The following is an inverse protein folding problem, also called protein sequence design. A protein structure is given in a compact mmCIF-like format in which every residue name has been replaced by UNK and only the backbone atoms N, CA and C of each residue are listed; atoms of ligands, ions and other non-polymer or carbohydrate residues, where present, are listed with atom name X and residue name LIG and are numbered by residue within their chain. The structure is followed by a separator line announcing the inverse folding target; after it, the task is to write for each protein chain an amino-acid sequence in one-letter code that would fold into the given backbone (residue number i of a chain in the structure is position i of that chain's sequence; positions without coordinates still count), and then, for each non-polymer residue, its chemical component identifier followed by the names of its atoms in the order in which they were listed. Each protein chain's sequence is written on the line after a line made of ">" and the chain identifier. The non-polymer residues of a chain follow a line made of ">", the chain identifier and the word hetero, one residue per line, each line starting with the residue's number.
data_IF_636997071642
#
_entry.id   IF_636997071642
#
_cell.length_a   1.000
_cell.length_b   1.000
_cell.length_c   1.000
_cell.angle_alpha   90.00
_cell.angle_beta   90.00
_cell.angle_gamma   90.00
#
_symmetry.space_group_name_H-M   'P 1'
#
loop_
_entity.id
_entity.type
_entity.pdbx_description
1 polymer ?
#
# COMPACT_ATOMS: atom_id res chain seq x y z
N UNK A 1 -39.78 -35.30 50.39
CA UNK A 1 -40.28 -34.73 50.00
C UNK A 1 -40.45 -34.21 48.76
N UNK A 2 -41.44 -34.63 48.30
CA UNK A 2 -42.08 -34.06 46.85
C UNK A 2 -41.16 -33.83 45.66
N UNK A 3 -41.41 -34.80 44.67
CA UNK A 3 -41.86 -34.80 43.37
C UNK A 3 -41.58 -34.44 42.22
N UNK A 4 -40.97 -34.44 41.28
CA UNK A 4 -41.51 -34.57 39.98
C UNK A 4 -42.28 -33.43 39.21
N UNK A 5 -41.52 -33.07 37.79
CA UNK A 5 -42.28 -32.98 36.84
C UNK A 5 -41.44 -32.24 35.81
N UNK A 6 -40.71 -32.73 34.81
CA UNK A 6 -41.37 -33.18 33.28
C UNK A 6 -42.16 -32.62 32.24
N UNK A 7 -41.87 -32.54 31.46
CA UNK A 7 -42.46 -32.24 29.92
C UNK A 7 -42.19 -30.93 29.17
N UNK A 8 -41.36 -31.07 27.89
CA UNK A 8 -41.52 -31.28 26.21
C UNK A 8 -42.61 -30.14 25.79
N UNK A 9 -42.01 -29.37 24.54
CA UNK A 9 -42.82 -29.10 23.47
C UNK A 9 -41.26 -29.43 22.45
N UNK A 10 -41.35 -30.04 21.39
CA UNK A 10 -42.41 -30.34 20.20
C UNK A 10 -41.85 -29.40 18.60
N UNK A 11 -40.99 -29.74 17.85
CA UNK A 11 -40.75 -29.40 16.32
C UNK A 11 -41.15 -28.57 15.79
N UNK A 12 -40.91 -28.04 15.02
CA UNK A 12 -41.12 -27.50 13.36
C UNK A 12 -39.64 -27.38 12.61
N UNK A 13 -39.35 -28.96 11.97
CA UNK A 13 -38.32 -28.15 10.51
C UNK A 13 -38.93 -27.98 9.17
N UNK A 14 -38.34 -26.99 8.71
CA UNK A 14 -38.65 -26.84 7.75
C UNK A 14 -38.08 -26.40 6.07
N UNK A 15 -37.33 -27.83 5.82
CA UNK A 15 -36.15 -27.41 4.88
C UNK A 15 -36.96 -27.14 3.74
N UNK A 16 -36.80 -26.08 2.84
CA UNK A 16 -36.73 -25.52 1.63
C UNK A 16 -35.85 -25.49 0.61
N UNK A 17 -36.01 -27.05 -0.18
CA UNK A 17 -35.00 -26.97 -1.40
C UNK A 17 -35.59 -26.30 -2.70
N UNK A 18 -34.83 -25.02 -3.23
CA UNK A 18 -35.36 -24.95 -4.64
C UNK A 18 -34.45 -25.57 -5.55
N UNK A 19 -35.29 -26.02 -6.54
CA UNK A 19 -34.28 -26.71 -7.63
C UNK A 19 -33.59 -25.79 -8.17
N UNK A 20 -32.38 -26.36 -8.49
CA UNK A 20 -31.40 -25.96 -9.66
C UNK A 20 -31.67 -26.51 -11.40
N UNK A 21 -32.25 -25.50 -11.89
CA UNK A 21 -32.13 -26.38 -13.44
C UNK A 21 -30.90 -25.60 -14.09
N UNK A 22 -29.79 -26.78 -14.67
CA UNK A 22 -28.57 -25.85 -15.31
C UNK A 22 -28.82 -27.23 -16.50
N UNK A 23 -28.94 -26.77 -17.76
CA UNK A 23 -29.13 -27.34 -19.20
C UNK A 23 -27.97 -27.47 -19.60
N UNK A 24 -27.43 -29.01 -19.79
CA UNK A 24 -26.44 -29.61 -21.07
C UNK A 24 -27.04 -29.07 -22.26
N UNK A 25 -26.57 -28.72 -22.77
CA UNK A 25 -26.07 -29.10 -24.41
C UNK A 25 -24.96 -28.51 -24.97
N UNK A 26 -24.76 -29.79 -25.59
CA UNK A 26 -23.54 -30.08 -26.90
C UNK A 26 -22.52 -28.55 -27.68
N UNK A 27 -21.09 -28.92 -27.48
CA UNK A 27 -20.60 -29.31 -29.01
C UNK A 27 -21.08 -28.28 -30.19
N UNK A 28 -20.56 -27.73 -30.60
CA UNK A 28 -19.92 -27.62 -32.00
C UNK A 28 -19.15 -27.06 -32.38
N UNK A 29 -18.10 -27.63 -33.42
CA UNK A 29 -17.13 -27.69 -34.55
C UNK A 29 -16.81 -26.58 -35.25
N UNK A 30 -15.79 -26.04 -35.61
CA UNK A 30 -15.26 -25.96 -37.18
C UNK A 30 -14.44 -24.85 -37.32
N UNK A 31 -13.44 -24.89 -37.74
CA UNK A 31 -12.14 -23.86 -38.50
C UNK A 31 -12.40 -22.54 -39.12
N UNK A 32 -11.98 -21.71 -39.41
CA UNK A 32 -11.71 -21.46 -40.78
C UNK A 32 -10.29 -20.52 -40.84
N UNK A 33 -9.41 -20.83 -41.03
CA UNK A 33 -7.76 -20.34 -41.95
C UNK A 33 -7.97 -18.79 -42.53
N UNK A 34 -7.43 -18.06 -42.67
CA UNK A 34 -7.32 -17.06 -44.16
C UNK A 34 -6.00 -16.00 -43.68
N UNK A 35 -5.63 -16.40 -43.96
CA UNK A 35 -4.33 -15.43 -45.05
C UNK A 35 -3.88 -14.17 -44.74
N UNK A 36 -2.60 -13.92 -44.72
CA UNK A 36 -1.52 -12.52 -44.79
C UNK A 36 -2.25 -11.17 -46.30
N UNK A 37 -1.75 -10.26 -45.70
CA UNK A 37 -0.76 -9.30 -46.61
C UNK A 37 -0.29 -8.05 -46.23
N UNK A 38 0.61 -8.33 -46.92
CA UNK A 38 1.33 -6.98 -47.14
C UNK A 38 0.87 -5.85 -47.61
N UNK A 39 1.18 -4.08 -46.98
CA UNK A 39 1.99 -3.36 -48.31
C UNK A 39 2.11 -2.05 -47.19
N UNK A 40 3.35 -1.55 -47.48
CA UNK A 40 3.82 -0.46 -47.58
C UNK A 40 3.10 0.87 -47.99
N UNK A 41 3.45 1.96 -47.51
CA UNK A 41 3.50 3.43 -47.95
C UNK A 41 3.64 5.08 -47.41
N UNK A 42 4.46 5.06 -47.06
CA UNK A 42 4.46 7.25 -47.29
C UNK A 42 3.62 7.71 -46.22
N UNK A 43 4.08 8.61 -45.91
CA UNK A 43 5.42 9.97 -46.56
C UNK A 43 6.03 11.50 -45.49
N UNK A 44 6.60 11.91 -45.72
CA UNK A 44 7.02 13.33 -45.27
C UNK A 44 7.57 13.83 -44.21
N UNK A 45 9.38 14.14 -44.60
CA UNK A 45 9.51 15.77 -44.22
C UNK A 45 9.76 15.90 -42.93
N UNK A 46 11.27 16.53 -43.04
CA UNK A 46 11.78 17.62 -43.21
C UNK A 46 13.03 18.05 -42.97
N UNK A 47 13.92 18.27 -43.66
CA UNK A 47 14.41 19.39 -43.86
C UNK A 47 15.61 20.05 -42.82
N UNK A 48 16.57 20.19 -41.99
CA UNK A 48 17.28 21.74 -41.29
C UNK A 48 18.94 20.95 -41.42
N UNK A 49 19.57 21.82 -42.19
CA UNK A 49 20.98 21.36 -42.09
C UNK A 49 21.47 22.90 -41.78
N UNK A 50 22.79 23.12 -40.83
CA UNK A 50 22.84 24.22 -40.45
C UNK A 50 23.65 24.41 -39.47
N UNK A 51 25.04 23.65 -39.94
CA UNK A 51 26.63 24.24 -39.31
C UNK A 51 27.65 23.26 -39.08
N UNK A 52 28.99 23.00 -40.03
CA UNK A 52 29.91 22.16 -38.79
C UNK A 52 30.43 22.95 -37.91
N UNK A 53 31.30 22.29 -37.10
CA UNK A 53 33.25 22.74 -36.92
C UNK A 53 33.56 21.14 -36.67
N UNK A 54 35.25 20.93 -37.07
CA UNK A 54 35.93 20.55 -37.15
C UNK A 54 36.53 19.70 -36.03
N UNK A 55 36.69 18.35 -35.89
CA UNK A 55 38.20 17.39 -35.13
C UNK A 55 38.57 16.32 -35.71
N UNK A 56 38.90 16.04 -36.45
CA UNK A 56 40.58 15.21 -36.52
C UNK A 56 40.96 14.18 -35.95
N UNK A 57 41.38 13.07 -36.26
CA UNK A 57 42.39 12.22 -36.13
C UNK A 57 41.63 10.65 -35.82
N UNK A 58 41.73 10.03 -37.53
CA UNK A 58 41.18 8.72 -36.58
C UNK A 58 42.61 8.18 -35.90
N UNK A 59 42.18 7.13 -34.78
CA UNK A 59 43.30 6.26 -34.64
C UNK A 59 42.59 4.64 -34.57
N UNK A 60 43.48 3.89 -34.40
CA UNK A 60 43.20 2.60 -34.97
C UNK A 60 42.56 1.71 -34.16
N UNK A 61 42.04 0.51 -34.52
CA UNK A 61 40.52 -0.08 -33.97
C UNK A 61 40.92 -0.87 -32.09
N UNK A 62 40.04 -0.41 -31.74
CA UNK A 62 39.58 -1.26 -30.24
C UNK A 62 38.52 -1.73 -30.42
N UNK A 63 38.19 -3.23 -30.52
CA UNK A 63 36.67 -3.65 -30.58
C UNK A 63 36.50 -2.97 -28.77
N UNK A 64 35.15 -2.12 -28.92
CA UNK A 64 34.88 -1.98 -27.44
C UNK A 64 34.60 -3.04 -26.49
N UNK A 65 35.10 -3.41 -25.36
CA UNK A 65 35.45 -4.20 -25.10
C UNK A 65 33.77 -3.83 -24.04
N UNK A 66 32.38 -5.14 -24.33
CA UNK A 66 31.28 -4.63 -23.68
C UNK A 66 31.51 -4.79 -22.42
N UNK A 67 32.68 -4.86 -21.42
CA UNK A 67 32.65 -5.40 -20.40
C UNK A 67 32.42 -3.78 -18.87
N UNK A 68 31.66 -3.85 -18.26
CA UNK A 68 31.45 -2.89 -17.15
C UNK A 68 32.16 -3.10 -16.12
N UNK A 69 32.96 -1.81 -16.46
CA UNK A 69 34.27 -1.44 -15.34
C UNK A 69 33.34 -1.25 -13.86
N UNK A 70 32.11 -0.95 -13.45
CA UNK A 70 31.70 -1.17 -12.63
C UNK A 70 31.98 0.21 -12.23
N UNK A 71 30.65 0.62 -11.32
CA UNK A 71 30.66 2.01 -10.96
C UNK A 71 29.65 2.35 -9.51
N UNK A 72 30.35 3.17 -8.85
CA UNK A 72 30.04 3.38 -7.71
C UNK A 72 28.46 3.50 -6.90
N UNK A 73 28.20 2.39 -6.11
CA UNK A 73 26.95 1.99 -6.06
C UNK A 73 26.39 3.39 -5.01
N UNK A 74 25.25 4.23 -5.35
CA UNK A 74 24.73 5.07 -5.11
C UNK A 74 23.82 4.96 -3.67
N UNK A 75 24.42 5.39 -2.84
CA UNK A 75 23.46 5.63 -1.20
C UNK A 75 22.13 5.16 -1.56
N UNK A 76 21.89 4.28 -1.31
CA UNK A 76 20.41 4.40 -0.36
C UNK A 76 19.59 5.46 0.22
N UNK A 77 18.37 6.38 -0.08
CA UNK A 77 18.08 7.53 0.22
C UNK A 77 17.52 7.27 1.58
N UNK A 78 17.28 6.09 1.72
CA UNK A 78 17.17 5.91 3.49
C UNK A 78 17.40 4.58 4.20
N UNK A 79 17.12 4.78 5.49
CA UNK A 79 17.83 3.52 6.42
C UNK A 79 17.22 3.48 7.53
N UNK A 80 17.01 1.79 8.00
CA UNK A 80 16.23 1.66 9.63
C UNK A 80 17.53 2.02 10.09
N UNK A 81 17.08 2.98 11.32
CA UNK A 81 18.30 2.79 12.03
C UNK A 81 18.01 2.18 13.32
N UNK A 82 16.81 1.89 13.69
CA UNK A 82 16.96 0.87 14.87
C UNK A 82 15.03 0.11 14.47
N UNK A 83 15.16 -0.77 15.40
CA UNK A 83 13.72 -1.67 15.60
C UNK A 83 13.31 -1.05 17.12
N UNK A 84 12.22 -0.84 17.29
CA UNK A 84 11.25 -0.70 18.61
C UNK A 84 10.19 -1.68 18.54
N UNK A 85 10.17 -2.83 19.49
CA UNK A 85 8.95 -3.82 18.98
C UNK A 85 8.60 -3.99 17.83
N UNK A 86 7.26 -3.56 17.48
CA UNK A 86 7.34 -3.80 15.90
C UNK A 86 7.81 -2.88 15.07
N UNK A 87 7.93 -1.85 15.12
CA UNK A 87 8.02 -0.09 14.97
C UNK A 87 9.71 -0.10 14.23
N UNK A 88 9.74 0.25 13.23
CA UNK A 88 11.34 0.46 12.25
C UNK A 88 11.45 1.91 13.06
N UNK A 89 12.41 2.46 12.90
CA UNK A 89 12.78 3.78 12.93
C UNK A 89 13.40 3.97 11.42
N UNK A 90 12.50 4.81 10.33
CA UNK A 90 13.32 4.81 9.18
C UNK A 90 13.37 6.43 8.67
N UNK A 91 14.66 6.33 8.25
CA UNK A 91 15.50 7.75 8.29
C UNK A 91 15.93 8.05 6.77
N UNK A 92 15.39 9.53 6.59
CA UNK A 92 15.96 9.80 5.40
C UNK A 92 17.38 10.79 5.19
N UNK A 93 18.64 10.45 4.43
CA UNK A 93 19.65 10.75 4.24
C UNK A 93 19.34 12.48 3.88
N UNK A 94 19.81 13.17 4.88
CA UNK A 94 19.84 14.81 4.72
C UNK A 94 21.28 15.17 4.84
N UNK A 95 21.28 16.63 3.94
CA UNK A 95 22.51 17.20 3.99
C UNK A 95 22.81 18.18 5.75
N UNK A 96 21.92 17.87 6.75
CA UNK A 96 21.41 18.39 7.96
C UNK A 96 22.41 17.48 8.84
N UNK A 97 22.53 18.04 10.01
CA UNK A 97 23.07 17.45 11.29
C UNK A 97 22.65 16.16 11.35
N UNK A 98 21.46 16.22 11.51
CA UNK A 98 20.32 15.04 11.72
C UNK A 98 19.45 14.32 10.93
N UNK A 99 19.68 13.55 10.57
CA UNK A 99 18.61 12.74 9.43
C UNK A 99 17.59 12.47 9.86
N UNK A 100 16.17 13.28 9.68
CA UNK A 100 14.78 13.30 9.86
C UNK A 100 14.33 11.85 9.71
N UNK A 101 13.77 11.27 10.77
CA UNK A 101 13.34 9.39 10.89
C UNK A 101 11.50 9.60 11.07
N UNK A 102 10.98 8.95 10.61
CA UNK A 102 9.66 8.29 10.75
C UNK A 102 9.61 6.73 12.06
N UNK A 103 8.47 6.88 12.69
CA UNK A 103 9.16 5.08 13.16
C UNK A 103 7.97 4.74 11.69
N UNK A 104 7.52 3.62 11.24
CA UNK A 104 7.33 2.72 10.30
C UNK A 104 7.08 1.29 10.74
N UNK A 105 5.63 0.96 9.73
CA UNK A 105 5.50 -0.60 10.20
C UNK A 105 4.93 -1.39 8.59
N UNK A 106 5.64 -2.15 7.89
CA UNK A 106 5.05 -3.10 6.78
C UNK A 106 4.05 -3.78 7.30
N UNK A 107 2.51 -3.46 6.80
CA UNK A 107 1.83 -4.05 7.43
C UNK A 107 1.16 -5.14 6.78
N UNK A 108 1.19 -6.21 7.23
CA UNK A 108 0.85 -7.51 6.28
C UNK A 108 -0.61 -8.12 6.54
N UNK A 109 -1.01 -9.08 5.99
CA UNK A 109 -2.42 -9.93 6.00
C UNK A 109 -1.94 -11.20 6.19
N UNK A 110 -3.07 -12.00 6.91
CA UNK A 110 -2.92 -12.88 7.61
C UNK A 110 -1.71 -14.45 6.75
N UNK A 111 -1.97 -14.02 5.61
CA UNK A 111 -0.33 -14.88 4.92
C UNK A 111 1.07 -14.56 4.95
N UNK A 112 1.16 -13.45 5.57
CA UNK A 112 2.35 -12.76 6.37
C UNK A 112 2.78 -12.07 4.63
N UNK A 113 1.78 -11.48 3.68
CA UNK A 113 2.38 -10.54 2.38
C UNK A 113 1.69 -9.53 2.59
N UNK A 114 2.97 -8.48 2.85
CA UNK A 114 2.60 -7.21 2.72
C UNK A 114 1.61 -6.35 1.71
N UNK A 115 0.86 -5.75 2.07
CA UNK A 115 -0.31 -5.20 2.26
C UNK A 115 -0.80 -3.53 2.36
N UNK A 116 -0.14 -3.26 3.15
CA UNK A 116 -0.32 -1.64 3.55
C UNK A 116 1.18 -1.14 4.41
N UNK A 117 1.80 0.27 4.52
CA UNK A 117 2.99 0.77 4.92
C UNK A 117 1.82 1.69 5.45
N UNK A 118 2.66 1.96 7.53
CA UNK A 118 1.93 2.88 7.91
C UNK A 118 2.88 3.87 8.51
N UNK A 119 3.16 4.38 8.47
CA UNK A 119 4.48 5.97 8.77
C UNK A 119 4.03 6.84 9.50
N UNK A 120 4.53 7.39 10.84
CA UNK A 120 4.15 8.47 11.49
C UNK A 120 5.27 9.40 12.12
N UNK A 121 5.05 10.41 12.02
CA UNK A 121 6.02 11.47 12.58
C UNK A 121 5.53 12.63 13.46
N UNK A 122 5.75 13.08 13.96
CA UNK A 122 5.69 14.35 15.05
C UNK A 122 5.58 15.57 14.39
N UNK A 123 4.48 16.68 14.52
CA UNK A 123 4.42 17.89 13.84
C UNK A 123 4.54 18.72 15.13
N UNK A 124 5.60 19.88 15.01
CA UNK A 124 5.52 21.02 15.80
C UNK A 124 4.55 22.29 15.25
N UNK A 125 3.40 22.66 16.20
CA UNK A 125 3.01 23.82 15.45
C UNK A 125 1.59 23.34 14.19
N UNK A 126 1.39 22.11 14.49
CA UNK A 126 0.17 20.95 13.60
C UNK A 126 -1.12 21.65 14.22
N UNK A 127 -1.47 22.91 14.80
CA UNK A 127 -2.82 23.03 15.28
C UNK A 127 -3.33 21.96 15.94
N UNK A 128 -4.71 20.93 15.40
CA UNK A 128 -4.92 20.15 16.28
C UNK A 128 -4.61 19.00 16.26
N UNK A 129 -3.48 18.77 15.38
CA UNK A 129 -2.68 17.35 15.04
C UNK A 129 -1.37 17.96 15.53
N UNK A 130 -1.17 17.14 16.32
CA UNK A 130 0.31 16.48 17.38
C UNK A 130 1.30 15.82 16.63
N UNK A 131 1.02 15.29 15.69
CA UNK A 131 1.47 14.07 14.97
C UNK A 131 1.20 13.85 13.31
N UNK A 132 1.83 14.01 11.93
CA UNK A 132 1.44 13.06 11.20
C UNK A 132 1.21 11.87 10.96
N UNK A 133 0.38 11.61 9.95
CA UNK A 133 0.77 9.91 9.49
C UNK A 133 0.57 9.40 8.12
N UNK A 134 1.02 8.19 7.27
CA UNK A 134 0.85 8.53 5.89
C UNK A 134 0.88 7.14 6.08
N UNK A 135 -0.94 6.52 5.29
CA UNK A 135 -1.05 4.99 4.98
C UNK A 135 -0.92 4.48 3.57
N UNK A 136 -0.27 4.22 3.17
CA UNK A 136 0.17 3.52 1.74
C UNK A 136 -0.51 2.16 1.10
N UNK A 137 -1.89 1.98 0.88
CA UNK A 137 -2.66 1.06 0.57
C UNK A 137 -2.65 0.59 -0.68
N UNK A 138 -2.57 -0.75 -1.64
CA UNK A 138 -2.38 -1.15 -2.65
C UNK A 138 -3.52 -0.51 -3.84
N UNK A 139 -3.08 -0.27 -5.33
CA UNK A 139 -4.15 -0.35 -6.21
C UNK A 139 -5.31 -0.72 -6.07
N UNK A 140 -6.46 -0.49 -7.18
CA UNK A 140 -7.76 -0.60 -6.66
C UNK A 140 -8.50 -0.84 -5.18
N UNK A 141 -8.01 0.05 -4.20
CA UNK A 141 -8.78 0.19 -3.08
C UNK A 141 -9.93 1.36 -3.53
N UNK A 142 -10.76 1.34 -3.17
CA UNK A 142 -12.12 1.92 -3.40
C UNK A 142 -11.85 3.33 -2.38
N UNK A 143 -11.84 4.38 -3.65
CA UNK A 143 -11.59 5.71 -2.79
C UNK A 143 -12.64 6.17 -2.13
N UNK A 144 -13.62 6.33 -2.41
CA UNK A 144 -15.33 6.59 -1.56
C UNK A 144 -15.45 6.06 -0.75
N UNK A 145 -14.97 4.75 -0.33
CA UNK A 145 -14.75 4.15 0.97
C UNK A 145 -14.18 4.59 2.00
N UNK A 146 -13.08 5.48 1.98
CA UNK A 146 -12.18 6.05 2.60
C UNK A 146 -11.36 5.15 3.54
N UNK A 147 -10.17 5.32 3.97
CA UNK A 147 -9.40 4.73 4.63
C UNK A 147 -9.54 4.66 6.30
N UNK A 148 -10.06 3.13 6.96
CA UNK A 148 -10.73 3.66 8.20
C UNK A 148 -9.81 3.04 9.23
N UNK A 149 -9.38 3.65 10.37
CA UNK A 149 -8.41 2.93 11.68
C UNK A 149 -9.27 3.42 12.61
N UNK A 150 -9.09 2.27 13.67
CA UNK A 150 -9.70 1.90 14.64
C UNK A 150 -8.69 0.94 15.38
N UNK A 151 -8.63 1.38 17.10
CA UNK A 151 -8.02 1.17 17.97
C UNK A 151 -8.44 0.00 19.20
N UNK A 152 -7.99 -1.01 19.26
CA UNK A 152 -8.75 -1.98 20.30
C UNK A 152 -10.07 -2.18 20.12
N UNK A 153 -10.72 -2.55 18.89
CA UNK A 153 -12.29 -2.39 18.86
C UNK A 153 -13.30 -0.81 19.05
N UNK A 154 -12.41 0.03 19.64
CA UNK A 154 -13.09 1.57 19.49
C UNK A 154 -13.94 1.85 18.37
N UNK A 155 -14.39 2.97 18.30
CA UNK A 155 -15.11 3.16 17.08
C UNK A 155 -14.08 3.58 16.06
N UNK A 156 -13.88 2.97 14.71
CA UNK A 156 -13.03 3.86 13.73
C UNK A 156 -12.95 5.25 13.14
N UNK A 157 -12.22 5.88 12.60
CA UNK A 157 -12.06 7.42 12.32
C UNK A 157 -11.83 6.99 10.83
N UNK A 158 -12.57 7.67 10.06
CA UNK A 158 -12.54 7.11 8.51
C UNK A 158 -11.53 8.91 8.08
N UNK A 159 -10.83 8.46 6.82
CA UNK A 159 -9.54 9.31 6.30
C UNK A 159 -9.73 9.10 5.21
N UNK A 160 -9.82 10.28 3.76
CA UNK A 160 -9.91 10.30 2.77
C UNK A 160 -8.36 10.01 1.82
N UNK A 161 -8.38 9.05 0.94
CA UNK A 161 -7.27 8.93 -0.09
C UNK A 161 -6.69 10.14 -0.35
N UNK A 162 -5.55 10.40 -0.59
CA UNK A 162 -5.36 12.18 -0.86
C UNK A 162 -4.54 11.70 -2.56
N UNK A 163 -3.97 10.88 -3.14
CA UNK A 163 -3.53 10.71 -3.86
C UNK A 163 -3.60 8.95 -3.95
N UNK A 164 -3.27 8.77 -5.68
CA UNK A 164 -2.14 7.36 -5.80
C UNK A 164 -1.13 7.47 -7.07
N UNK A 165 -0.50 6.57 -6.66
CA UNK A 165 0.69 6.72 -7.47
C UNK A 165 1.50 4.97 -7.86
N UNK A 166 2.12 5.00 -8.57
CA UNK A 166 2.77 3.90 -8.82
C UNK A 166 2.44 2.57 -7.34
N UNK A 167 2.79 3.34 -6.60
CA UNK A 167 3.61 2.52 -5.34
C UNK A 167 2.15 2.44 -4.33
N UNK A 168 0.88 2.65 -4.83
CA UNK A 168 -0.17 2.84 -4.03
C UNK A 168 -1.12 3.89 -3.71
N UNK A 169 -1.99 3.98 -3.38
CA UNK A 169 -3.27 5.05 -2.41
C UNK A 169 -2.68 5.24 -1.21
N UNK A 170 -2.36 6.94 -1.47
CA UNK A 170 -1.86 7.59 0.29
C UNK A 170 -2.69 8.14 0.76
N UNK A 171 -3.16 7.51 2.41
CA UNK A 171 -3.92 8.31 2.93
C UNK A 171 -2.87 9.33 4.15
N UNK A 172 -2.83 11.14 4.00
CA UNK A 172 -2.35 11.72 4.92
C UNK A 172 -3.47 12.22 5.94
N UNK A 173 -2.79 11.48 6.96
CA UNK A 173 -4.03 11.58 8.60
C UNK A 173 -2.63 12.44 9.59
N UNK A 174 -4.26 13.71 10.04
CA UNK A 174 -3.51 14.62 11.20
C UNK A 174 -4.23 13.50 12.41
N UNK A 175 -2.93 13.21 13.06
CA UNK A 175 -3.49 12.61 14.90
C UNK A 175 -3.52 13.38 15.63
N UNK A 176 -4.71 13.94 16.44
CA UNK A 176 -4.71 14.47 18.17
C UNK A 176 -3.85 13.87 18.94
N UNK A 177 -3.94 14.11 19.93
CA UNK A 177 -3.34 13.81 21.62
C UNK A 177 -3.75 12.64 22.06
N UNK A 178 -5.48 13.02 21.86
CA UNK A 178 -6.09 12.16 21.96
C UNK A 178 -6.22 10.51 20.88
N UNK A 179 -5.55 10.85 20.11
CA UNK A 179 -5.03 9.69 19.07
C UNK A 179 -4.04 9.02 19.56
N UNK A 180 -3.21 9.80 19.76
CA UNK A 180 -1.28 9.40 20.00
C UNK A 180 -1.74 8.74 21.51
N UNK A 181 -2.48 9.36 22.08
CA UNK A 181 -2.60 8.41 23.79
C UNK A 181 -3.49 7.58 23.75
N UNK A 182 -4.48 7.20 22.79
CA UNK A 182 -4.92 5.90 21.89
C UNK A 182 -4.17 4.59 21.74
N UNK A 183 -3.10 5.38 20.57
CA UNK A 183 -1.87 4.27 20.36
C UNK A 183 -1.42 3.88 21.06
N UNK A 184 -0.70 5.03 22.11
CA UNK A 184 0.48 4.43 23.59
C UNK A 184 -0.16 3.43 24.18
N UNK A 185 -1.53 3.71 24.47
CA UNK A 185 -2.37 2.57 25.35
C UNK A 185 -2.63 1.46 24.57
N UNK A 186 -3.19 1.78 23.38
CA UNK A 186 -3.50 0.43 22.54
C UNK A 186 -2.79 -0.85 22.39
N UNK A 187 -3.15 -2.06 22.03
CA UNK A 187 -2.39 -2.85 21.64
C UNK A 187 -2.50 -3.39 20.39
N UNK A 188 -3.91 -3.19 19.72
CA UNK A 188 -3.42 -2.57 17.93
C UNK A 188 -4.41 -2.20 17.58
N UNK A 189 -3.82 -1.38 16.41
CA UNK A 189 -5.00 -0.40 15.17
C UNK A 189 -5.04 -1.41 14.44
N UNK A 190 -6.54 -1.32 13.86
CA UNK A 190 -6.99 -2.14 12.61
C UNK A 190 -7.29 -1.26 11.38
N UNK A 191 -5.90 -1.05 10.45
CA UNK A 191 -6.47 -0.49 9.19
C UNK A 191 -7.03 -1.48 8.11
N UNK A 192 -8.33 -0.08 7.83
CA UNK A 192 -9.82 -1.60 7.11
C UNK A 192 -9.84 -0.30 5.60
N UNK A 193 -9.64 -1.37 4.73
CA UNK A 193 -9.64 -1.09 3.19
C UNK A 193 -11.12 -1.85 2.81
N UNK A 194 -10.93 -0.96 1.58
CA UNK A 194 -12.30 -1.53 0.58
C UNK A 194 -11.77 -1.67 -0.88
N UNK A 195 -11.89 -3.23 -0.92
CA UNK A 195 -11.55 -3.15 -2.67
C UNK A 195 -12.52 -2.55 -3.68
N UNK A 196 -11.56 -2.17 -4.17
CA UNK A 196 -13.03 -1.35 -6.15
C UNK A 196 -13.51 -2.69 -6.31
N UNK A 197 -13.10 -3.41 -6.49
CA UNK A 197 -13.51 -4.56 -7.47
C UNK A 197 -14.87 -5.45 -6.54
N UNK A 198 -14.81 -5.58 -5.44
CA UNK A 198 -15.64 -6.11 -4.49
C UNK A 198 -16.09 -5.19 -3.04
N UNK A 199 -16.81 -4.39 -3.59
CA UNK A 199 -17.49 -3.01 -2.57
C UNK A 199 -18.03 -3.31 -1.52
N UNK A 200 -18.63 -4.50 -1.39
CA UNK A 200 -19.71 -4.93 -0.37
C UNK A 200 -18.19 -5.45 1.03
N UNK A 201 -17.04 -5.53 0.35
CA UNK A 201 -15.91 -6.37 0.93
C UNK A 201 -14.87 -5.38 1.81
N UNK A 202 -14.72 -5.73 2.81
CA UNK A 202 -13.73 -5.08 3.77
C UNK A 202 -12.38 -6.15 4.16
N UNK A 203 -11.28 -5.77 3.87
CA UNK A 203 -9.95 -5.93 4.15
C UNK A 203 -9.57 -5.22 5.72
N UNK A 204 -9.56 -6.35 6.62
CA UNK A 204 -9.04 -5.50 7.91
C UNK A 204 -7.42 -6.06 8.07
N UNK A 205 -6.62 -5.21 8.27
CA UNK A 205 -5.06 -5.36 8.58
C UNK A 205 -5.16 -4.82 9.83
N UNK A 206 -4.14 -6.01 10.54
CA UNK A 206 -3.52 -5.71 11.59
C UNK A 206 -2.23 -5.10 11.82
N UNK A 207 -2.22 -3.67 12.27
CA UNK A 207 -1.44 -2.77 12.86
C UNK A 207 -0.70 -2.70 14.07
N UNK A 208 0.42 -3.47 14.33
CA UNK A 208 0.81 -3.90 15.93
C UNK A 208 1.08 -2.25 16.54
N UNK A 209 0.32 -2.11 18.05
CA UNK A 209 1.12 -0.94 18.82
C UNK A 209 2.14 -1.46 19.97
N UNK A 210 2.80 -2.83 19.43
CA UNK A 210 3.91 -3.07 20.66
C UNK A 210 5.54 -2.55 20.27
N UNK A 211 5.29 -1.17 21.04
CA UNK A 211 6.72 -0.53 21.14
C UNK A 211 6.64 1.05 20.44
N UNK A 212 5.11 1.43 20.09
CA UNK A 212 4.16 2.13 19.75
C UNK A 212 5.06 3.89 20.64
N UNK A 213 4.79 3.50 21.80
CA UNK A 213 5.43 5.01 22.76
C UNK A 213 6.60 5.17 22.69
N UNK A 214 7.62 4.45 22.89
CA UNK A 214 8.94 4.46 22.63
C UNK A 214 9.30 5.28 21.07
N UNK A 215 8.54 4.07 20.32
CA UNK A 215 9.16 4.51 18.81
C UNK A 215 8.73 5.97 18.68
N UNK A 216 7.41 6.48 19.16
CA UNK A 216 6.86 7.61 18.84
C UNK A 216 7.43 8.78 19.57
N UNK A 217 7.80 8.52 20.32
CA UNK A 217 8.97 9.61 20.93
C UNK A 217 10.26 9.36 21.03
N UNK A 218 10.60 8.58 20.05
CA UNK A 218 12.17 8.97 19.38
C UNK A 218 12.45 9.33 17.64
N UNK A 219 10.84 9.79 16.86
CA UNK A 219 10.63 10.00 15.85
C UNK A 219 10.94 11.29 15.66
N UNK A 220 11.19 12.21 14.45
CA UNK A 220 12.04 13.35 14.62
C UNK A 220 10.63 14.19 14.53
N UNK A 221 10.80 15.95 15.15
CA UNK A 221 9.50 16.40 14.90
C UNK A 221 9.90 17.63 13.59
N UNK A 222 8.74 17.35 12.61
CA UNK A 222 8.95 18.24 11.39
C UNK A 222 8.16 19.83 12.05
N UNK A 223 8.37 20.22 11.43
CA UNK A 223 8.13 21.99 11.39
C UNK A 223 7.03 22.16 10.19
N UNK A 224 5.82 22.64 10.42
CA UNK A 224 5.10 22.74 9.79
C UNK A 224 4.27 24.14 9.15
#
# INVERSE_FOLDING_TARGET
>A
MLKTLSMTTLSALLIGTAPVFAQETTTDTTAAEATAAETQGQDAGTDTSGTATDQDTAEAGEKPSNLDMGRETQEEPTYIKETIGDWQMRCFRSEGEEDPCQMFQLLKEQQGNPIAEFAIFRIKDGGPAVAGATVTVPLFTLLTAELKIGVDGAKAKSYPFRFCSQTGCTAQIGLTQADVDAFKRGAKAIVTITPAQAPDQKVAIDASLSGFTKAFDAVSVIQN
#
